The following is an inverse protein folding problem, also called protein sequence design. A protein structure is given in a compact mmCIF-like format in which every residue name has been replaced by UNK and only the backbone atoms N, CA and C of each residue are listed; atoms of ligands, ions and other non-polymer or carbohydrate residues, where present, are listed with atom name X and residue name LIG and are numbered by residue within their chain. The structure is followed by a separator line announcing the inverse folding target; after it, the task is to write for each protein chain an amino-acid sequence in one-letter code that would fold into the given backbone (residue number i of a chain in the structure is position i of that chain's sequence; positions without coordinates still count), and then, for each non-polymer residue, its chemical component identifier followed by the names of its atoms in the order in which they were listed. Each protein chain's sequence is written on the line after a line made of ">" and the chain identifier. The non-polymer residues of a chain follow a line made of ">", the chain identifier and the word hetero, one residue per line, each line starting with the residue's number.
data_IF_919940733676
#
_entry.id   IF_919940733676
#
_cell.length_a   1.000
_cell.length_b   1.000
_cell.length_c   1.000
_cell.angle_alpha   90.00
_cell.angle_beta   90.00
_cell.angle_gamma   90.00
#
_symmetry.space_group_name_H-M   'P 1'
#
loop_
_entity.id
_entity.type
_entity.pdbx_description
1 polymer ?
#
# COMPACT_ATOMS: atom_id res chain seq x y z
N UNK A 1 -1.80 -10.95 -7.45
CA UNK A 1 -1.72 -9.83 -7.36
C UNK A 1 -1.28 -9.52 -6.11
N UNK A 2 -1.05 -8.01 -6.03
CA UNK A 2 -0.56 -7.90 -4.86
C UNK A 2 -1.46 -6.51 -4.19
N UNK A 3 -2.24 -6.35 -3.16
CA UNK A 3 -3.11 -5.31 -2.39
C UNK A 3 -2.29 -4.07 -1.47
N UNK A 4 -2.36 -3.10 -2.49
CA UNK A 4 -2.30 -1.49 -2.35
C UNK A 4 -3.60 -1.15 -1.09
N UNK A 5 -3.22 -0.73 0.06
CA UNK A 5 -4.77 0.38 0.64
C UNK A 5 -3.63 1.18 1.49
N UNK A 6 -4.79 2.56 1.89
CA UNK A 6 -4.52 3.24 2.92
C UNK A 6 -4.51 3.19 3.97
N UNK A 7 -4.16 2.86 5.09
CA UNK A 7 -4.69 3.30 6.26
C UNK A 7 -6.09 3.99 6.54
N UNK A 8 -7.08 3.90 7.64
CA UNK A 8 -7.93 4.26 7.62
C UNK A 8 -8.14 5.70 8.42
N UNK A 9 -6.61 6.24 8.49
CA UNK A 9 -6.59 7.68 8.73
C UNK A 9 -5.46 8.62 8.07
N UNK A 10 -4.78 9.53 8.45
CA UNK A 10 -3.77 9.99 7.90
C UNK A 10 -2.70 9.86 9.07
N UNK A 11 -1.42 9.74 9.57
CA UNK A 11 -0.44 9.67 10.19
C UNK A 11 0.46 10.45 9.95
N UNK A 12 1.03 11.24 11.07
CA UNK A 12 2.31 12.20 11.39
C UNK A 12 3.56 11.11 11.27
N UNK A 13 5.38 11.59 11.15
CA UNK A 13 5.81 10.94 10.83
C UNK A 13 6.12 9.73 12.47
N UNK A 14 5.42 10.42 13.20
CA UNK A 14 5.64 9.35 14.32
C UNK A 14 4.55 8.03 14.70
N UNK A 15 4.87 6.64 13.77
CA UNK A 15 4.30 6.04 13.52
C UNK A 15 5.21 4.95 15.30
N UNK A 16 5.93 4.74 15.61
CA UNK A 16 6.40 4.52 16.25
C UNK A 16 7.37 3.43 15.82
N UNK A 17 8.10 4.00 14.83
CA UNK A 17 8.90 3.66 13.35
C UNK A 17 8.02 2.53 12.85
N UNK A 18 9.03 1.60 11.90
CA UNK A 18 8.61 0.86 10.60
C UNK A 18 7.63 -0.35 11.81
N UNK A 19 7.98 -0.71 12.59
CA UNK A 19 7.37 -1.71 13.19
C UNK A 19 5.77 -1.36 13.57
N UNK A 20 5.39 -0.26 14.05
CA UNK A 20 4.00 0.34 14.03
C UNK A 20 3.38 0.68 13.32
N UNK A 21 4.01 1.25 12.11
CA UNK A 21 3.55 1.36 11.18
C UNK A 21 2.76 0.01 9.97
N UNK A 22 3.71 -1.26 10.58
CA UNK A 22 3.37 -2.90 9.92
C UNK A 22 2.58 -2.91 10.93
N UNK A 23 2.31 -3.11 12.10
CA UNK A 23 1.32 -3.58 12.67
C UNK A 23 -0.18 -2.61 12.39
N UNK A 24 -0.25 -1.19 12.04
CA UNK A 24 -1.90 -0.88 11.77
C UNK A 24 -1.95 -0.98 10.51
N UNK A 25 -1.21 -1.47 9.74
CA UNK A 25 -1.56 -2.22 8.31
C UNK A 25 -2.05 -3.44 8.45
N UNK A 26 -1.15 -4.41 9.20
CA UNK A 26 -1.71 -5.87 9.85
C UNK A 26 -3.05 -6.20 10.78
N UNK A 27 -3.41 -5.05 11.77
CA UNK A 27 -4.62 -4.46 12.50
C UNK A 27 -5.75 -4.20 11.30
N UNK A 28 -5.27 -3.25 10.86
CA UNK A 28 -6.86 -2.56 10.15
C UNK A 28 -7.11 -3.53 8.70
N UNK A 29 -6.21 -3.89 7.99
CA UNK A 29 -5.94 -5.23 6.83
C UNK A 29 -6.91 -6.45 7.35
N UNK A 30 -6.61 -7.00 8.58
CA UNK A 30 -7.13 -8.03 9.11
C UNK A 30 -8.80 -7.79 9.76
N UNK A 31 -9.01 -6.44 10.30
CA UNK A 31 -10.25 -5.70 10.78
C UNK A 31 -11.48 -5.92 9.73
N UNK A 32 -10.84 -5.56 8.20
CA UNK A 32 -11.00 -5.36 7.07
C UNK A 32 -11.29 -6.90 6.28
N UNK A 33 -10.77 -7.82 6.47
CA UNK A 33 -11.40 -8.92 6.19
C UNK A 33 -10.29 -10.02 5.23
N UNK A 34 -9.36 -8.82 4.87
CA UNK A 34 -8.20 -8.85 4.00
C UNK A 34 -6.83 -10.00 4.87
N UNK A 35 -6.88 -10.92 4.44
CA UNK A 35 -6.48 -12.14 4.71
C UNK A 35 -4.66 -12.38 4.40
N UNK A 36 -4.18 -11.43 3.53
CA UNK A 36 -2.93 -10.93 3.32
C UNK A 36 -2.27 -10.45 4.69
N UNK A 37 -1.04 -10.63 4.39
CA UNK A 37 -0.30 -10.08 5.09
C UNK A 37 0.78 -8.60 4.34
N UNK A 38 -0.25 -7.51 5.60
CA UNK A 38 0.33 -6.00 5.10
C UNK A 38 1.30 -5.58 5.51
N UNK A 39 2.11 -4.88 5.29
CA UNK A 39 3.50 -4.17 5.48
C UNK A 39 3.28 -2.51 5.08
N UNK A 40 3.54 -1.85 5.92
CA UNK A 40 3.13 -0.25 5.63
C UNK A 40 4.49 -0.03 4.16
N UNK A 41 4.00 0.72 3.57
CA UNK A 41 4.48 1.47 2.20
C UNK A 41 5.56 2.34 2.21
N UNK A 42 6.87 1.71 2.89
CA UNK A 42 7.38 2.68 3.32
C UNK A 42 9.14 2.82 3.33
N UNK A 43 10.12 3.34 3.31
CA UNK A 43 11.69 2.58 3.62
C UNK A 43 11.92 2.83 5.19
N UNK A 44 12.60 2.11 5.37
CA UNK A 44 13.19 2.12 6.95
C UNK A 44 14.52 2.16 7.10
N UNK A 45 14.97 2.42 7.82
CA UNK A 45 16.94 2.42 8.61
C UNK A 45 17.46 1.05 7.66
N UNK A 46 17.02 -0.03 7.40
CA UNK A 46 17.10 -1.76 7.12
C UNK A 46 16.35 -2.04 6.29
N UNK A 47 15.45 -1.57 5.39
CA UNK A 47 14.68 -1.87 4.37
C UNK A 47 13.99 -1.34 3.27
N UNK A 48 14.48 -1.05 2.14
CA UNK A 48 13.84 -0.23 0.90
C UNK A 48 12.87 -0.93 0.91
N UNK A 49 12.00 0.11 0.05
CA UNK A 49 10.65 0.62 -0.11
C UNK A 49 10.54 -0.93 -1.27
N UNK A 50 10.96 -0.97 -2.68
CA UNK A 50 11.27 -1.64 -3.47
C UNK A 50 11.04 -2.58 -3.06
N UNK A 51 12.26 -3.42 -2.17
CA UNK A 51 12.15 -4.90 -1.84
C UNK A 51 11.54 -5.21 -0.65
N UNK A 52 10.29 -4.89 -0.42
CA UNK A 52 9.42 -5.46 1.07
C UNK A 52 8.64 -6.67 0.12
N UNK A 53 8.44 -6.76 -1.33
CA UNK A 53 7.63 -7.62 -1.92
C UNK A 53 8.83 -8.20 -2.30
N UNK A 54 8.62 -10.10 -2.19
CA UNK A 54 9.58 -10.92 -2.44
C UNK A 54 9.92 -10.85 -3.65
N UNK A 55 11.39 -11.43 -4.72
CA UNK A 55 11.60 -11.11 -5.78
C UNK A 55 10.50 -12.09 -6.52
N UNK A 56 9.90 -13.31 -5.88
CA UNK A 56 9.32 -14.34 -7.30
C UNK A 56 7.91 -13.53 -7.03
N UNK A 57 7.35 -12.17 -6.84
CA UNK A 57 5.95 -11.83 -6.91
C UNK A 57 5.91 -10.34 -7.43
N UNK A 58 7.21 -10.18 -7.84
CA UNK A 58 7.11 -8.83 -8.25
C UNK A 58 6.80 -8.08 -9.76
N UNK A 59 6.53 -9.65 -10.61
CA UNK A 59 5.68 -9.28 -11.72
C UNK A 59 4.03 -9.42 -11.54
N UNK A 60 4.16 -9.62 -10.12
CA UNK A 60 2.50 -9.86 -9.79
C UNK A 60 1.88 -8.31 -9.85
N UNK A 61 0.39 -7.97 -10.78
CA UNK A 61 -0.38 -6.82 -10.82
C UNK A 61 -0.46 -6.51 -9.46
N UNK A 62 -0.02 -4.89 -9.18
CA UNK A 62 -0.71 -4.37 -8.04
C UNK A 62 -2.16 -3.74 -8.32
N UNK A 63 -2.92 -3.94 -7.47
CA UNK A 63 -4.47 -3.69 -7.45
C UNK A 63 -4.76 -2.85 -6.04
N UNK A 64 -5.67 -2.22 -6.01
CA UNK A 64 -6.56 -1.70 -5.02
C UNK A 64 -7.02 -2.33 -4.05
N UNK A 65 -7.95 -2.39 -3.15
CA UNK A 65 -8.83 -3.40 -1.92
C UNK A 65 -10.00 -4.02 -3.12
N UNK A 66 -10.43 -3.11 -4.22
CA UNK A 66 -11.65 -3.46 -4.49
C UNK A 66 -11.01 -4.56 -6.24
N UNK A 67 -9.93 -4.61 -6.04
CA UNK A 67 -9.36 -5.22 -7.33
C UNK A 67 -8.85 -4.64 -8.76
N UNK A 68 -9.37 -2.86 -8.22
CA UNK A 68 -8.41 -2.81 -9.60
C UNK A 68 -7.44 -2.41 -9.69
N UNK A 69 -6.95 -2.51 -11.10
CA UNK A 69 -5.19 -2.26 -11.43
C UNK A 69 -4.86 -0.63 -11.13
N UNK A 70 -4.06 -0.62 -10.23
CA UNK A 70 -3.21 0.85 -10.31
C UNK A 70 -1.90 0.26 -10.81
N UNK A 71 -1.41 -0.75 -10.70
CA UNK A 71 0.13 -1.20 -11.60
C UNK A 71 0.08 -2.30 -12.11
N UNK A 72 1.02 -2.40 -13.70
CA UNK A 72 0.90 -3.76 -14.35
C UNK A 72 1.89 -4.89 -13.23
N UNK A 73 2.82 -3.93 -12.59
CA UNK A 73 3.65 -4.95 -11.85
C UNK A 73 4.40 -4.49 -10.72
N UNK A 74 4.71 -4.66 -9.37
CA UNK A 74 5.27 -4.38 -8.54
C UNK A 74 6.65 -3.18 -9.24
N UNK A 75 7.22 -4.29 -9.67
CA UNK A 75 8.89 -3.29 -10.46
C UNK A 75 8.15 -2.47 -11.17
N UNK A 76 7.32 -2.41 -12.03
CA UNK A 76 6.56 -1.20 -12.53
C UNK A 76 6.45 -0.16 -11.49
N UNK A 77 6.03 -0.11 -10.96
CA UNK A 77 6.23 1.03 -9.74
C UNK A 77 7.30 1.89 -9.62
N UNK A 78 8.57 1.11 -9.62
CA UNK A 78 9.97 1.52 -8.95
C UNK A 78 11.12 1.24 -10.20
N UNK A 79 10.30 1.71 -11.20
CA UNK A 79 10.75 1.93 -12.82
C UNK A 79 11.87 3.19 -13.47
N UNK A 80 11.67 4.10 -12.35
CA UNK A 80 12.61 5.13 -12.58
C UNK A 80 11.51 6.21 -12.65
N UNK A 81 10.34 5.84 -13.13
CA UNK A 81 9.19 6.80 -13.62
C UNK A 81 8.15 7.66 -12.39
N UNK A 82 8.73 7.38 -11.17
CA UNK A 82 8.45 7.94 -9.69
C UNK A 82 7.38 7.55 -9.14
N UNK A 83 6.62 6.14 -10.14
CA UNK A 83 5.23 5.67 -9.36
C UNK A 83 3.79 6.08 -10.53
N UNK A 84 4.00 6.51 -11.41
CA UNK A 84 3.15 7.34 -12.47
C UNK A 84 2.10 6.77 -12.69
N UNK A 85 0.86 7.01 -12.36
CA UNK A 85 -0.55 6.40 -12.44
C UNK A 85 -0.76 7.30 -13.89
N UNK A 86 -0.98 5.82 -14.77
CA UNK A 86 -1.85 6.42 -16.23
C UNK A 86 -3.20 6.81 -16.00
N UNK A 87 -3.95 7.11 -14.86
CA UNK A 87 -5.34 7.03 -14.88
C UNK A 87 -5.39 7.67 -13.68
N UNK A 88 -6.31 8.39 -12.93
CA UNK A 88 -6.95 9.47 -11.48
C UNK A 88 -7.01 7.91 -10.75
N UNK A 89 -5.57 7.20 -10.07
CA UNK A 89 -6.04 6.19 -8.98
C UNK A 89 -6.99 6.40 -8.48
N UNK A 90 -7.46 5.28 -8.35
CA UNK A 90 -8.90 5.08 -6.72
C UNK A 90 -8.33 4.03 -5.40
N UNK A 91 -7.78 5.04 -4.76
CA UNK A 91 -6.83 4.05 -3.73
C UNK A 91 -7.71 4.19 -2.62
N UNK A 92 -8.28 3.00 -2.33
CA UNK A 92 -8.62 2.95 -0.68
C UNK A 92 -8.51 2.84 0.73
N UNK A 93 -9.01 3.03 1.67
CA UNK A 93 -8.37 2.84 3.15
C UNK A 93 -9.17 0.88 3.17
N UNK A 94 -8.52 0.83 4.31
CA UNK A 94 -9.39 -0.57 4.82
C UNK A 94 -10.38 -0.51 5.07
N UNK A 95 -11.08 0.79 5.32
CA UNK A 95 -12.09 1.07 5.48
C UNK A 95 -13.24 1.36 4.47
N UNK A 96 -12.65 1.19 3.13
CA UNK A 96 -13.26 1.24 2.01
C UNK A 96 -13.60 2.72 1.51
N UNK A 97 -12.92 3.58 2.07
CA UNK A 97 -12.82 4.96 1.42
C UNK A 97 -11.75 5.73 0.72
N UNK A 98 -12.06 6.34 -0.12
CA UNK A 98 -11.62 6.57 -1.20
C UNK A 98 -10.86 7.86 -1.35
N UNK A 99 -9.45 7.65 -0.66
CA UNK A 99 -8.74 8.89 0.00
C UNK A 99 -7.89 10.08 -0.72
N UNK A 100 -8.34 10.01 -2.01
CA UNK A 100 -8.30 11.13 -2.98
C UNK A 100 -9.90 12.31 -3.19
N UNK A 101 -10.41 11.26 -2.36
CA UNK A 101 -11.77 12.20 -2.45
C UNK A 101 -12.59 12.57 -0.90
N UNK A 102 -11.92 11.47 -0.35
CA UNK A 102 -12.60 11.93 1.37
C UNK A 102 -11.88 12.90 2.08
N UNK A 103 -12.89 14.06 2.71
CA UNK A 103 -12.09 15.02 3.35
C UNK A 103 -10.87 14.92 4.41
N UNK A 104 -11.28 13.65 5.07
CA UNK A 104 -10.42 13.69 6.44
C UNK A 104 -8.92 12.72 5.98
N UNK A 105 -8.44 12.86 4.43
CA UNK A 105 -7.14 12.90 3.79
C UNK A 105 -6.76 13.78 4.12
#
# INVERSE_FOLDING_TARGET
>A
MLRIAALNEPYIGDLQGIRGADFACYRQGRRAGLLGTFKAFLSSRVQNLDSIVRAADRELPVVNTRGDVLFNSWKGIFNGQGGFFSQAPRIYSFSGKNVLTDPLW
#
